data_IF_511617086218
#
_entry.id   IF_511617086218
#
_cell.length_a   1.000
_cell.length_b   1.000
_cell.length_c   1.000
_cell.angle_alpha   90.00
_cell.angle_beta   90.00
_cell.angle_gamma   90.00
#
_symmetry.space_group_name_H-M   'P 1'
#
loop_
_entity.id
_entity.type
_entity.pdbx_description
1 polymer ?
#
# COMPACT_ATOMS: atom_id res chain seq x y z
N UNK A 1 -6.66 -5.64 -48.49
CA UNK A 1 -5.64 -4.67 -47.49
C UNK A 1 -5.93 -4.54 -45.88
N UNK A 2 -5.45 -4.91 -44.46
CA UNK A 2 -6.01 -5.74 -43.45
C UNK A 2 -6.63 -4.42 -42.83
N UNK A 3 -7.78 -5.04 -42.27
CA UNK A 3 -8.79 -4.44 -41.13
C UNK A 3 -8.18 -3.56 -40.13
N UNK A 4 -8.51 -2.52 -39.33
CA UNK A 4 -8.37 -1.73 -38.12
C UNK A 4 -9.61 -2.04 -37.35
N UNK A 5 -10.04 -3.06 -36.80
CA UNK A 5 -10.58 -3.19 -35.38
C UNK A 5 -9.84 -2.44 -34.57
N UNK A 6 -10.37 -1.32 -33.91
CA UNK A 6 -9.90 -0.55 -32.89
C UNK A 6 -10.51 -1.42 -31.77
N UNK A 7 -10.09 -2.25 -30.45
CA UNK A 7 -10.85 -2.62 -29.49
C UNK A 7 -11.28 -1.45 -28.76
N UNK A 8 -12.44 -0.81 -29.02
CA UNK A 8 -12.84 0.04 -27.73
C UNK A 8 -12.98 -1.35 -26.06
N UNK A 9 -11.83 -0.84 -25.48
CA UNK A 9 -11.67 -0.76 -24.11
C UNK A 9 -12.86 -0.55 -23.30
N UNK A 10 -13.90 -1.25 -23.04
CA UNK A 10 -15.21 -1.24 -22.25
C UNK A 10 -14.41 -1.33 -21.08
N UNK A 11 -14.45 -0.01 -20.35
CA UNK A 11 -14.19 0.46 -19.05
C UNK A 11 -15.46 -0.81 -18.41
N UNK A 12 -14.77 -1.81 -17.78
CA UNK A 12 -15.42 -2.82 -17.25
C UNK A 12 -16.07 -2.35 -16.00
N UNK A 13 -17.68 -1.88 -15.65
CA UNK A 13 -18.20 -1.48 -14.52
C UNK A 13 -17.40 -2.50 -13.14
N UNK A 14 -17.28 -2.08 -12.13
CA UNK A 14 -16.91 -2.87 -10.83
C UNK A 14 -17.49 -3.76 -10.11
N UNK A 15 -17.52 -5.03 -10.53
CA UNK A 15 -18.47 -5.87 -10.00
C UNK A 15 -17.43 -6.14 -8.95
N UNK A 16 -17.94 -6.24 -7.86
CA UNK A 16 -16.85 -7.58 -6.94
C UNK A 16 -16.19 -8.87 -7.30
N UNK A 17 -14.89 -8.46 -7.87
CA UNK A 17 -14.01 -9.75 -8.13
C UNK A 17 -13.31 -9.80 -6.71
N UNK A 18 -13.66 -10.99 -6.51
CA UNK A 18 -12.68 -11.79 -5.84
C UNK A 18 -11.18 -12.40 -5.85
N UNK A 19 -10.98 -12.31 -7.26
CA UNK A 19 -10.13 -12.80 -7.83
C UNK A 19 -8.80 -11.36 -8.27
N UNK A 20 -9.37 -10.05 -8.66
CA UNK A 20 -8.75 -8.81 -8.76
C UNK A 20 -8.63 -7.94 -7.74
N UNK A 21 -8.15 -7.43 -7.34
CA UNK A 21 -7.68 -6.44 -6.51
C UNK A 21 -8.33 -5.12 -7.11
N UNK A 22 -8.99 -4.50 -6.06
CA UNK A 22 -9.82 -3.02 -5.83
C UNK A 22 -8.87 -1.75 -6.57
N UNK A 23 -9.61 -1.63 -7.90
CA UNK A 23 -8.39 -0.18 -8.15
C UNK A 23 -8.54 1.27 -7.53
N UNK A 24 -7.54 1.49 -7.37
CA UNK A 24 -7.23 2.65 -6.89
C UNK A 24 -6.16 3.98 -8.18
N UNK A 25 -7.31 4.57 -8.19
CA UNK A 25 -7.28 6.25 -9.04
C UNK A 25 -6.95 7.24 -8.15
N UNK A 26 -6.67 6.99 -6.87
CA UNK A 26 -6.50 8.43 -5.83
C UNK A 26 -7.57 9.07 -5.65
N UNK A 27 -9.05 8.65 -5.50
CA UNK A 27 -10.10 9.06 -5.10
C UNK A 27 -10.72 7.60 -3.62
N UNK A 28 -11.67 8.62 -3.19
CA UNK A 28 -12.32 7.49 -2.10
C UNK A 28 -11.10 6.60 -1.39
N UNK A 29 -10.23 7.37 -0.79
CA UNK A 29 -8.87 6.56 -0.70
C UNK A 29 -9.34 5.60 0.68
N UNK A 30 -10.24 5.82 1.92
CA UNK A 30 -11.16 5.18 3.19
C UNK A 30 -11.77 3.81 2.37
N UNK A 31 -12.40 3.89 1.77
CA UNK A 31 -13.28 3.05 0.65
C UNK A 31 -12.27 2.32 0.29
N UNK A 32 -11.30 2.82 -0.87
CA UNK A 32 -10.26 1.51 -1.32
C UNK A 32 -9.27 0.91 -0.19
N UNK A 33 -8.84 1.44 0.91
CA UNK A 33 -7.78 1.19 2.17
C UNK A 33 -8.64 0.05 2.60
N UNK A 34 -9.96 -0.04 3.35
CA UNK A 34 -10.66 -0.63 3.60
C UNK A 34 -11.12 -2.28 2.87
N UNK A 35 -11.16 -2.02 1.21
CA UNK A 35 -11.33 -3.30 0.59
C UNK A 35 -10.29 -3.83 0.31
N UNK A 36 -9.46 -2.88 -0.09
CA UNK A 36 -7.94 -3.41 -0.64
C UNK A 36 -7.08 -4.60 0.56
N UNK A 37 -7.71 -3.82 2.25
CA UNK A 37 -7.47 -4.33 3.28
C UNK A 37 -7.96 -6.17 3.62
N UNK A 38 -9.04 -6.04 3.21
CA UNK A 38 -10.12 -7.03 2.89
C UNK A 38 -9.53 -8.15 2.36
N UNK A 39 -9.25 -7.25 0.98
CA UNK A 39 -8.52 -8.33 -0.62
C UNK A 39 -7.18 -8.74 -0.03
N UNK A 40 -6.33 -8.89 0.32
CA UNK A 40 -5.02 -8.84 1.14
C UNK A 40 -5.31 -9.94 2.45
N UNK A 41 -6.27 -9.70 2.81
CA UNK A 41 -6.24 -10.83 4.01
C UNK A 41 -6.88 -11.92 3.33
N UNK A 42 -7.92 -11.93 2.72
CA UNK A 42 -8.59 -13.21 2.56
C UNK A 42 -8.31 -13.94 1.07
N UNK A 43 -7.11 -13.14 0.32
CA UNK A 43 -6.10 -13.75 -0.23
C UNK A 43 -4.48 -14.05 -0.15
N UNK A 44 -4.44 -13.50 0.80
CA UNK A 44 -2.71 -13.45 1.07
C UNK A 44 -2.17 -13.97 2.57
N UNK A 45 -3.56 -14.10 3.55
CA UNK A 45 -3.21 -14.77 4.72
C UNK A 45 -2.44 -13.85 5.92
N UNK A 46 -1.68 -12.90 5.55
CA UNK A 46 -0.58 -12.41 6.18
C UNK A 46 -0.73 -10.77 6.14
N UNK A 47 -1.46 -10.06 6.46
CA UNK A 47 -1.59 -8.92 6.67
C UNK A 47 -0.31 -8.48 7.78
N UNK A 48 -0.08 -9.56 8.06
CA UNK A 48 1.22 -9.60 9.29
C UNK A 48 2.54 -8.91 8.69
N UNK A 49 2.72 -9.12 7.11
CA UNK A 49 4.33 -9.38 6.51
C UNK A 49 4.04 -7.19 6.45
N UNK A 50 2.84 -6.78 5.89
CA UNK A 50 2.20 -5.32 5.39
C UNK A 50 2.78 -4.76 6.81
N UNK A 51 2.40 -4.86 8.20
CA UNK A 51 2.35 -4.53 9.12
C UNK A 51 3.71 -4.83 10.43
N UNK A 52 4.10 -5.74 9.91
CA UNK A 52 5.74 -5.94 10.94
C UNK A 52 7.15 -5.29 9.94
N UNK A 53 6.84 -5.01 9.18
CA UNK A 53 8.07 -4.24 8.14
C UNK A 53 9.27 -4.77 8.29
N UNK A 54 10.13 -5.61 8.88
CA UNK A 54 11.24 -6.19 8.81
C UNK A 54 11.70 -6.97 7.84
N UNK A 55 12.00 -6.96 7.10
CA UNK A 55 12.41 -7.52 5.95
C UNK A 55 13.83 -8.05 5.43
N UNK A 56 14.67 -7.18 6.25
CA UNK A 56 16.30 -7.85 6.49
C UNK A 56 16.31 -8.54 7.85
N UNK A 57 16.69 -9.31 8.10
CA UNK A 57 16.92 -10.21 9.54
C UNK A 57 18.77 -10.14 9.08
N UNK A 58 19.05 -9.01 10.14
CA UNK A 58 19.84 -8.56 10.03
C UNK A 58 20.97 -9.79 11.38
N UNK A 59 21.65 -10.05 11.19
CA UNK A 59 22.84 -10.93 12.34
C UNK A 59 23.32 -9.80 12.92
N UNK A 60 23.25 -10.40 13.89
CA UNK A 60 24.42 -9.21 15.32
C UNK A 60 25.37 -10.14 15.60
N UNK A 61 26.58 -9.75 14.72
CA UNK A 61 28.09 -10.08 14.98
C UNK A 61 29.12 -8.96 15.72
N UNK A 62 29.16 -9.20 16.70
CA UNK A 62 29.83 -8.56 17.98
C UNK A 62 29.11 -7.31 17.95
N UNK A 63 27.87 -7.20 18.08
CA UNK A 63 27.08 -5.51 18.37
C UNK A 63 27.22 -4.98 16.90
N UNK A 64 27.74 -5.28 16.06
CA UNK A 64 27.09 -4.71 14.80
C UNK A 64 26.46 -5.75 13.64
N UNK A 65 25.37 -4.98 13.13
CA UNK A 65 24.11 -5.54 12.14
C UNK A 65 24.24 -5.50 10.85
N UNK A 66 24.12 -6.80 10.55
CA UNK A 66 24.69 -7.00 8.83
C UNK A 66 23.62 -8.01 8.23
N UNK A 67 22.97 -7.92 7.11
CA UNK A 67 22.21 -8.54 6.36
C UNK A 67 22.60 -10.03 6.30
N UNK A 68 21.65 -10.86 6.69
CA UNK A 68 22.14 -12.36 6.08
C UNK A 68 21.96 -12.25 4.71
N UNK A 69 23.21 -13.30 4.57
CA UNK A 69 23.69 -14.09 3.22
C UNK A 69 22.68 -14.70 2.90
N UNK A 70 22.35 -15.37 1.69
CA UNK A 70 21.59 -15.79 0.89
C UNK A 70 21.67 -17.32 1.42
N UNK A 71 22.72 -18.06 1.45
CA UNK A 71 23.02 -19.27 2.07
C UNK A 71 22.86 -19.25 3.58
N UNK A 72 22.40 -18.17 4.09
CA UNK A 72 22.09 -18.86 5.57
C UNK A 72 20.32 -18.52 6.07
N UNK A 73 19.42 -18.78 4.69
CA UNK A 73 18.56 -18.08 4.87
C UNK A 73 17.49 -19.45 4.96
N UNK A 74 16.40 -20.11 5.86
CA UNK A 74 15.60 -20.85 6.53
C UNK A 74 14.93 -21.00 5.30
N UNK A 75 13.74 -21.75 5.36
CA UNK A 75 12.59 -22.13 4.41
C UNK A 75 11.37 -21.40 4.92
N UNK A 76 11.28 -20.70 5.95
CA UNK A 76 10.38 -19.84 6.98
C UNK A 76 10.32 -18.50 6.17
N UNK A 77 11.99 -18.00 5.95
CA UNK A 77 12.49 -16.81 5.70
C UNK A 77 11.92 -16.87 4.20
N UNK A 78 12.41 -17.51 2.97
CA UNK A 78 12.34 -17.40 1.87
C UNK A 78 10.66 -17.28 1.73
N UNK A 79 9.82 -18.03 2.39
CA UNK A 79 8.31 -18.06 2.38
C UNK A 79 7.88 -16.59 3.03
N UNK A 80 8.89 -15.88 3.70
CA UNK A 80 8.26 -14.24 3.90
C UNK A 80 8.56 -13.41 2.60
N UNK A 81 9.92 -13.49 1.80
CA UNK A 81 10.55 -12.93 0.86
C UNK A 81 8.96 -13.24 -0.36
N UNK A 82 9.01 -14.34 -0.95
CA UNK A 82 7.63 -14.84 -1.38
C UNK A 82 6.78 -13.77 -1.23
N UNK A 83 6.28 -13.96 -0.01
CA UNK A 83 5.11 -13.44 0.18
C UNK A 83 4.87 -11.70 0.20
N UNK A 84 5.92 -11.07 0.59
CA UNK A 84 6.05 -9.78 0.50
C UNK A 84 6.10 -9.68 -1.08
N UNK A 85 6.87 -10.42 -2.17
CA UNK A 85 7.00 -9.88 -3.40
C UNK A 85 5.20 -10.16 -3.78
N UNK A 86 4.98 -10.88 -3.42
CA UNK A 86 3.27 -11.10 -3.95
C UNK A 86 2.75 -10.02 -3.82
N UNK A 87 2.15 -9.60 -2.09
CA UNK A 87 1.55 -8.64 -1.59
C UNK A 87 2.22 -7.07 -2.39
N UNK A 88 3.72 -7.21 -3.01
CA UNK A 88 3.95 -5.89 -3.56
C UNK A 88 3.08 -6.07 -4.65
N UNK A 89 3.44 -7.06 -5.66
CA UNK A 89 2.52 -7.26 -6.97
C UNK A 89 1.02 -6.96 -7.11
N UNK A 90 0.38 -7.40 -6.16
CA UNK A 90 -0.86 -7.30 -5.64
C UNK A 90 -1.28 -5.58 -5.44
N UNK A 91 -0.70 -5.17 -4.45
CA UNK A 91 -0.48 -3.63 -4.45
C UNK A 91 -0.04 -2.87 -5.92
N UNK A 92 1.13 -3.21 -6.60
CA UNK A 92 1.04 -2.70 -7.68
C UNK A 92 0.12 -2.62 -8.92
N UNK A 93 -0.62 -3.81 -9.13
CA UNK A 93 -1.56 -4.35 -10.02
C UNK A 93 -2.73 -3.56 -9.27
N UNK A 94 -3.33 -3.15 -8.34
CA UNK A 94 -4.26 -1.74 -7.76
C UNK A 94 -3.90 -0.79 -8.19
N UNK A 95 -3.29 -0.30 -8.68
CA UNK A 95 -2.71 1.01 -8.55
C UNK A 95 -2.71 1.70 -10.22
N UNK A 96 -3.38 2.64 -10.44
CA UNK A 96 -3.69 3.42 -11.57
C UNK A 96 -2.11 3.77 -11.42
N UNK A 97 -1.79 4.27 -13.13
CA UNK A 97 -0.69 4.35 -13.36
C UNK A 97 0.09 5.54 -12.83
N UNK A 98 -0.19 6.69 -12.27
CA UNK A 98 -0.25 7.89 -11.24
C UNK A 98 0.05 7.31 -10.05
N UNK A 99 -0.87 6.60 -9.89
CA UNK A 99 -0.46 5.77 -8.22
C UNK A 99 0.68 5.17 -7.92
N UNK A 100 0.60 4.36 -9.32
CA UNK A 100 1.81 3.44 -9.34
C UNK A 100 3.55 4.25 -9.26
N UNK A 101 3.23 5.47 -9.96
CA UNK A 101 4.70 6.38 -9.76
C UNK A 101 5.49 6.93 -9.00
N UNK A 102 4.09 7.08 -7.73
CA UNK A 102 4.54 7.91 -6.55
C UNK A 102 5.20 6.84 -5.60
N UNK A 103 4.70 5.68 -5.70
CA UNK A 103 5.27 4.45 -5.28
C UNK A 103 5.92 3.14 -5.94
N UNK A 104 6.48 3.76 -6.88
CA UNK A 104 7.38 2.60 -7.54
C UNK A 104 8.67 2.61 -6.89
N UNK A 105 9.26 3.07 -6.11
CA UNK A 105 10.65 3.04 -5.49
C UNK A 105 11.08 2.43 -4.61
N UNK A 106 9.40 2.24 -3.68
CA UNK A 106 9.38 1.42 -2.34
C UNK A 106 9.59 -0.06 -2.24
N UNK A 107 10.73 -0.53 -1.89
CA UNK A 107 11.23 -1.41 -1.29
C UNK A 107 10.77 -3.06 -0.69
N UNK A 108 9.64 -2.57 -0.49
CA UNK A 108 8.57 -3.81 0.50
C UNK A 108 7.01 -3.18 0.41
N UNK A 109 6.13 -4.26 0.26
CA UNK A 109 4.68 -4.06 0.90
C UNK A 109 4.20 -3.10 1.66
N UNK A 110 5.03 -3.17 3.17
CA UNK A 110 4.08 -2.40 3.96
C UNK A 110 5.12 -0.77 3.57
N UNK A 111 6.10 -0.26 2.72
CA UNK A 111 6.42 0.83 2.22
C UNK A 111 5.37 1.46 1.40
N UNK A 112 5.22 0.65 0.30
CA UNK A 112 4.06 1.18 -0.44
C UNK A 112 2.65 1.47 0.21
N UNK A 113 2.47 0.55 1.01
CA UNK A 113 1.02 0.61 1.73
C UNK A 113 0.90 1.56 2.73
N UNK A 114 2.23 2.52 3.49
CA UNK A 114 2.54 3.58 4.46
C UNK A 114 2.75 4.80 3.54
N UNK A 115 2.91 4.47 1.97
CA UNK A 115 3.17 5.54 1.25
C UNK A 115 2.14 6.15 0.71
N UNK A 116 1.14 5.24 0.49
CA UNK A 116 0.15 5.52 0.17
C UNK A 116 -0.71 6.48 0.97
N UNK A 117 -1.05 5.40 2.76
CA UNK A 117 -1.65 6.11 2.89
C UNK A 117 -1.03 7.95 3.72
N UNK A 118 0.02 8.05 3.66
CA UNK A 118 0.89 9.50 3.78
C UNK A 118 0.73 10.38 3.11
N UNK A 119 0.26 9.75 1.43
CA UNK A 119 -0.18 10.74 0.56
C UNK A 119 -1.70 11.18 0.37
N UNK A 120 -2.75 9.89 0.62
CA UNK A 120 -3.84 10.17 0.73
C UNK A 120 -4.87 10.90 1.83
N UNK A 121 -4.27 10.03 3.09
CA UNK A 121 -4.90 10.69 4.43
C UNK A 121 -3.98 12.17 5.02
N UNK A 122 -2.96 12.38 4.36
CA UNK A 122 -2.07 13.56 4.91
C UNK A 122 -1.43 12.91 6.30
N UNK A 123 -0.71 13.39 6.36
CA UNK A 123 0.26 13.22 8.12
C UNK A 123 -0.56 13.86 9.00
N UNK A 124 0.07 13.13 10.07
CA UNK A 124 -1.03 13.72 11.72
C UNK A 124 -0.58 14.70 11.41
N UNK A 125 0.54 15.54 11.82
CA UNK A 125 0.65 16.80 11.63
C UNK A 125 -0.47 17.81 10.61
N UNK A 126 -0.47 17.13 9.78
CA UNK A 126 -1.35 18.08 8.45
C UNK A 126 -3.19 18.20 9.30
N UNK A 127 -3.59 16.81 9.85
CA UNK A 127 -4.58 16.41 10.04
C UNK A 127 -4.62 17.47 11.82
N UNK A 128 -3.33 17.76 12.41
CA UNK A 128 -3.75 18.38 13.82
C UNK A 128 -3.33 20.00 13.18
N UNK A 129 -2.93 20.08 12.53
CA UNK A 129 -2.58 21.60 11.76
C UNK A 129 -4.26 21.96 11.92
N UNK A 130 -5.21 21.22 10.71
CA UNK A 130 -6.75 21.06 10.33
C UNK A 130 -7.47 21.52 11.83
N UNK A 131 -7.45 20.59 12.39
CA UNK A 131 -8.23 20.39 13.83
C UNK A 131 -8.39 21.99 14.51
N UNK A 132 -6.87 22.22 14.88
CA UNK A 132 -6.43 23.35 15.52
C UNK A 132 -6.68 25.09 15.12
N UNK A 133 -6.77 24.82 13.63
CA UNK A 133 -7.53 26.02 12.82
C UNK A 133 -9.37 25.90 13.21
N UNK A 134 -9.71 24.73 12.82
CA UNK A 134 -11.26 24.35 13.01
C UNK A 134 -11.54 25.21 14.45
N UNK A 135 -10.77 24.61 15.72
CA UNK A 135 -11.11 24.75 17.25
C UNK A 135 -10.73 26.24 17.51
N UNK A 136 -9.45 27.22 16.43
CA UNK A 136 -9.54 28.25 16.81
C UNK A 136 -10.31 29.48 16.34
N UNK A 137 -11.49 28.60 14.98
CA UNK A 137 -12.22 29.66 14.49
C UNK A 137 -13.20 29.50 15.21
N UNK A 138 -13.80 27.97 16.04
CA UNK A 138 -15.43 28.04 16.77
C UNK A 138 -14.71 28.83 18.16
N UNK A 139 -13.60 28.96 18.25
CA UNK A 139 -13.81 29.46 19.89
C UNK A 139 -13.88 31.12 19.30
N UNK A 140 -13.50 31.72 18.28
CA UNK A 140 -13.43 33.23 17.77
C UNK A 140 -15.26 33.10 17.30
N UNK A 141 -15.27 32.63 16.87
CA UNK A 141 -17.02 32.75 16.95
C UNK A 141 -17.83 33.01 18.39
N UNK A 142 -17.43 31.60 18.63
CA UNK A 142 -18.33 32.28 20.23
C UNK A 142 -17.96 32.85 21.25
N UNK A 143 -16.62 33.86 20.61
CA UNK A 143 -16.72 34.89 21.39
C UNK A 143 -17.34 36.01 20.82
N UNK A 144 -17.99 36.29 19.94
CA UNK A 144 -18.31 37.50 19.37
C UNK A 144 -19.62 37.52 19.61
#
# INVERSE_FOLDING_TARGET
MISTFGPNFTILGEGYSTMRPPLFNGSNYLDWRTRMKLFIQANNCVWRIITNGSFIHMKRVEGVIFPKEESEWDNNYIKKIQLNAKDMDTLFYALSANEYIRVSLCNNAKEIWDKIGVTHEGTSRVKDSKISLITLDYELFKKT
#
